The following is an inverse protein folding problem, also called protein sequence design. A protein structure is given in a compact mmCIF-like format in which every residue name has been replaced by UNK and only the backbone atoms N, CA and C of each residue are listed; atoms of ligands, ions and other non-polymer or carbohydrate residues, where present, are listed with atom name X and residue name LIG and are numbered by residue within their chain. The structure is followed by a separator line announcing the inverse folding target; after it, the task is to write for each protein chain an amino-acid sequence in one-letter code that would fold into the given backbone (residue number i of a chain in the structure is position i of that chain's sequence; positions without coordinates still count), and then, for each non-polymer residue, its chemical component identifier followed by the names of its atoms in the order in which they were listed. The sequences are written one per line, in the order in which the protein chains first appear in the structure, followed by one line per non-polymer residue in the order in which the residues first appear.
data_IF_439113308676
#
_entry.id   IF_439113308676
#
_cell.length_a   1.000
_cell.length_b   1.000
_cell.length_c   1.000
_cell.angle_alpha   90.00
_cell.angle_beta   90.00
_cell.angle_gamma   90.00
#
_symmetry.space_group_name_H-M   'P 1'
#
loop_
_entity.id
_entity.type
_entity.pdbx_description
1 polymer ?
#
# COMPACT_ATOMS: atom_id res chain seq x y z
N UNK A 1 -14.73 -22.31 -2.52
CA UNK A 1 -13.61 -21.71 -2.17
C UNK A 1 -13.12 -20.63 -2.80
N UNK A 2 -12.55 -19.42 -2.57
CA UNK A 2 -12.23 -18.36 -2.46
C UNK A 2 -11.02 -18.16 -3.71
N UNK A 3 -10.77 -18.36 -4.93
CA UNK A 3 -9.68 -18.55 -5.65
C UNK A 3 -8.37 -18.00 -4.99
N UNK A 4 -7.11 -18.67 -5.02
CA UNK A 4 -5.99 -18.00 -3.92
C UNK A 4 -5.43 -16.95 -4.64
N UNK A 5 -5.77 -16.54 -6.22
CA UNK A 5 -5.44 -14.93 -6.75
C UNK A 5 -6.47 -13.89 -5.97
N UNK A 6 -7.82 -14.38 -5.37
CA UNK A 6 -8.31 -13.07 -5.17
C UNK A 6 -7.68 -12.87 -3.69
N UNK A 7 -7.44 -14.08 -2.69
CA UNK A 7 -7.09 -13.88 -1.30
C UNK A 7 -5.62 -13.25 -1.32
N UNK A 8 -4.71 -13.31 -2.33
CA UNK A 8 -3.51 -12.85 -2.39
C UNK A 8 -3.54 -11.54 -2.43
N UNK A 9 -4.62 -10.91 -3.46
CA UNK A 9 -5.01 -9.54 -3.76
C UNK A 9 -5.59 -8.86 -2.92
N UNK A 10 -6.46 -9.31 -2.24
CA UNK A 10 -6.83 -9.09 -0.74
C UNK A 10 -5.63 -8.75 0.09
N UNK A 11 -4.59 -9.61 0.58
CA UNK A 11 -3.47 -9.11 1.50
C UNK A 11 -2.82 -8.09 0.85
N UNK A 12 -2.71 -8.03 -0.75
CA UNK A 12 -1.57 -6.65 -1.05
C UNK A 12 -2.25 -5.26 -0.90
N UNK A 13 -3.73 -5.49 -0.62
CA UNK A 13 -4.70 -4.16 -1.05
C UNK A 13 -4.48 -3.51 0.85
N UNK A 14 -4.55 -4.87 1.46
CA UNK A 14 -4.50 -4.53 2.59
C UNK A 14 -3.38 -4.04 3.46
N UNK A 15 -2.38 -4.77 2.67
CA UNK A 15 -1.03 -3.85 3.06
C UNK A 15 -0.47 -2.33 2.72
N UNK A 16 -0.96 -2.28 1.80
CA UNK A 16 -1.42 -0.86 0.93
C UNK A 16 -2.39 0.35 1.63
N UNK A 17 -2.99 -0.51 2.45
CA UNK A 17 -4.05 0.26 3.09
C UNK A 17 -3.12 1.32 5.12
N UNK A 18 -2.03 -0.21 5.04
CA UNK A 18 -1.62 -0.06 6.10
C UNK A 18 -0.69 0.92 5.82
N UNK A 19 0.29 0.85 5.25
CA UNK A 19 0.94 1.85 4.29
C UNK A 19 0.71 3.11 4.18
N UNK A 20 -0.21 3.30 3.93
CA UNK A 20 -1.16 4.67 3.87
C UNK A 20 -1.02 5.15 5.14
N UNK A 21 -1.73 4.41 5.81
CA UNK A 21 -1.89 5.18 7.40
C UNK A 21 -0.46 5.40 7.89
N UNK A 22 0.51 4.76 7.83
CA UNK A 22 1.88 5.02 8.60
C UNK A 22 2.71 6.44 7.76
N UNK A 23 2.13 6.10 6.94
CA UNK A 23 2.63 7.72 5.98
C UNK A 23 1.99 8.63 5.97
N UNK A 24 0.64 9.04 6.12
CA UNK A 24 0.28 9.78 7.07
C UNK A 24 0.38 10.39 8.01
N UNK A 25 0.31 9.10 8.81
CA UNK A 25 0.93 9.67 10.25
C UNK A 25 1.96 9.99 10.53
N UNK A 26 3.27 9.57 9.62
CA UNK A 26 4.21 10.07 9.69
C UNK A 26 4.38 11.83 8.92
N UNK A 27 3.46 11.92 7.71
CA UNK A 27 3.55 13.15 7.59
C UNK A 27 2.83 14.19 8.61
N UNK A 28 1.72 13.75 8.91
CA UNK A 28 0.66 14.30 10.39
C UNK A 28 2.30 14.84 11.52
N UNK A 29 3.08 13.99 11.82
CA UNK A 29 4.49 13.83 12.71
C UNK A 29 5.49 15.56 11.75
N UNK A 30 5.36 15.65 10.92
CA UNK A 30 6.21 16.50 9.89
C UNK A 30 5.48 17.36 10.19
N UNK A 31 4.77 17.63 9.88
CA UNK A 31 3.73 18.93 10.23
C UNK A 31 3.64 19.69 10.99
N UNK A 32 3.86 18.55 12.28
CA UNK A 32 3.64 19.03 13.61
C UNK A 32 5.24 19.72 14.15
N UNK A 33 6.11 18.59 13.92
CA UNK A 33 7.51 18.54 14.50
C UNK A 33 8.20 19.45 13.85
N UNK A 34 8.17 19.63 12.09
CA UNK A 34 9.40 19.18 11.46
C UNK A 34 10.09 17.60 11.32
N UNK A 35 11.12 18.09 10.23
CA UNK A 35 12.08 17.05 10.31
C UNK A 35 12.22 16.02 9.20
N UNK A 36 13.32 16.33 8.46
CA UNK A 36 13.44 15.46 7.04
C UNK A 36 13.32 14.37 7.07
N UNK A 37 13.42 13.55 8.12
CA UNK A 37 13.02 12.06 8.18
C UNK A 37 11.64 12.04 8.01
N UNK A 38 11.02 12.33 8.94
CA UNK A 38 9.53 12.27 8.86
C UNK A 38 8.87 12.56 7.24
N UNK A 39 9.41 13.45 6.48
CA UNK A 39 8.85 13.50 5.41
C UNK A 39 9.31 12.62 4.13
N UNK A 40 10.42 12.32 4.59
CA UNK A 40 11.57 11.24 3.54
C UNK A 40 10.61 9.54 4.23
N UNK A 41 10.21 9.41 4.96
CA UNK A 41 9.35 7.90 5.80
C UNK A 41 8.11 8.25 5.12
N UNK A 42 7.26 9.52 5.40
CA UNK A 42 5.98 9.76 4.90
C UNK A 42 6.10 9.52 2.79
N UNK A 43 6.91 9.80 2.21
CA UNK A 43 6.59 9.47 1.28
C UNK A 43 7.00 7.92 1.01
N UNK A 44 7.73 7.53 1.24
CA UNK A 44 8.37 5.73 1.48
C UNK A 44 7.22 4.80 1.54
N UNK A 45 6.16 5.54 2.55
CA UNK A 45 5.02 4.96 3.14
C UNK A 45 3.84 4.75 2.02
N UNK A 46 4.12 5.85 1.59
CA UNK A 46 2.80 6.82 0.94
C UNK A 46 3.20 5.60 -0.78
N UNK A 47 4.22 5.69 -1.40
CA UNK A 47 4.65 4.91 -2.80
C UNK A 47 4.52 3.64 -2.43
N UNK A 48 4.88 2.87 -1.19
CA UNK A 48 4.62 1.70 -1.04
C UNK A 48 2.82 1.04 -0.91
N UNK A 49 1.90 2.24 -0.47
CA UNK A 49 1.01 2.35 -0.15
C UNK A 49 0.31 2.36 -2.30
N UNK A 50 0.60 3.09 -3.23
CA UNK A 50 0.59 3.23 -4.00
C UNK A 50 0.61 1.90 -4.57
N UNK A 51 1.81 1.23 -4.93
CA UNK A 51 2.46 0.30 -5.62
C UNK A 51 1.59 -0.85 -5.14
N UNK A 52 1.31 -0.98 -4.13
CA UNK A 52 0.31 -2.10 -3.32
C UNK A 52 -1.22 -2.24 -3.91
N UNK A 53 -1.15 -1.38 -3.72
CA UNK A 53 -2.77 -0.99 -4.31
C UNK A 53 -2.76 -1.61 -6.03
N UNK A 54 -1.66 -0.80 -7.18
CA UNK A 54 -1.90 -1.18 -8.58
C UNK A 54 -1.51 -2.68 -8.23
N UNK A 55 -0.21 -3.19 -7.57
CA UNK A 55 -0.19 -4.75 -7.72
C UNK A 55 -1.19 -5.45 -7.59
N UNK A 56 -2.17 -5.42 -6.58
CA UNK A 56 -3.40 -6.16 -6.47
C UNK A 56 -4.60 -5.63 -7.53
N UNK A 57 -4.56 -4.40 -7.95
CA UNK A 57 -5.77 -4.18 -9.34
C UNK A 57 -5.01 -5.18 -10.79
N UNK A 58 -3.44 -4.71 -10.80
CA UNK A 58 -3.35 -5.65 -11.92
C UNK A 58 -3.67 -6.84 -11.62
N UNK A 59 -3.40 -7.84 -10.48
CA UNK A 59 -3.69 -9.33 -10.23
C UNK A 59 -5.06 -9.08 -10.37
N UNK A 60 -5.80 -8.56 -9.96
CA UNK A 60 -7.54 -8.75 -10.30
C UNK A 60 -7.83 -8.55 -12.03
N UNK A 61 -7.38 -7.53 -12.34
CA UNK A 61 -7.21 -7.26 -14.07
C UNK A 61 -7.08 -8.03 -14.80
N UNK A 62 -5.67 -8.36 -14.65
CA UNK A 62 -4.96 -10.11 -15.45
C UNK A 62 -5.79 -11.07 -15.22
N UNK A 63 -6.84 -11.31 -14.30
CA UNK A 63 -7.74 -12.54 -14.10
C UNK A 63 -7.14 -14.02 -14.43
N UNK A 64 -5.67 -14.17 -13.67
CA UNK A 64 -4.86 -15.34 -14.21
C UNK A 64 -5.32 -16.72 -14.72
N UNK A 65 -5.18 -16.91 -15.84
CA UNK A 65 -5.04 -18.02 -16.83
C UNK A 65 -4.68 -19.05 -15.85
N UNK A 66 -4.37 -19.32 -14.67
CA UNK A 66 -4.20 -20.62 -13.90
C UNK A 66 -4.89 -20.94 -12.82
N UNK A 67 -6.26 -21.37 -14.13
CA UNK A 67 -7.69 -21.85 -13.12
C UNK A 67 -7.88 -22.84 -14.29
#
# INVERSE_FOLDING_TARGET
MIPATVRQARWLLVGGVLMAVLGVLRLVGFINHGGLVYLVMAALFLMLAVLSVVAGVTRIRRGDPDA
#
